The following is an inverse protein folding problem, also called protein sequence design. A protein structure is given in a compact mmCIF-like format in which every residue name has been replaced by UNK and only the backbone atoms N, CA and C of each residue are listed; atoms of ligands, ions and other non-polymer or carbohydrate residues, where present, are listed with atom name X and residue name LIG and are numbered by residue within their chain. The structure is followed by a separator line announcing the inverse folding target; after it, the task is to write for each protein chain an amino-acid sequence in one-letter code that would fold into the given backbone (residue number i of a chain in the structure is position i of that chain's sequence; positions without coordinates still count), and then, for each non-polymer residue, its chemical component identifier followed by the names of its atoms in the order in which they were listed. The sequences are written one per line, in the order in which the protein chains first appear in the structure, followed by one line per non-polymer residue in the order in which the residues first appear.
data_IF_179836370255
#
_entry.id   IF_179836370255
#
_cell.length_a   1.000
_cell.length_b   1.000
_cell.length_c   1.000
_cell.angle_alpha   90.00
_cell.angle_beta   90.00
_cell.angle_gamma   90.00
#
_symmetry.space_group_name_H-M   'P 1'
#
loop_
_entity.id
_entity.type
_entity.pdbx_description
1 polymer ?
#
# COMPACT_ATOMS: atom_id res chain seq x y z
N UNK A 1 -8.33 -29.84 29.64
CA UNK A 1 -8.11 -28.57 28.49
C UNK A 1 -9.14 -27.92 29.17
N UNK A 2 -8.33 -26.36 28.77
CA UNK A 2 -9.81 -25.57 29.83
C UNK A 2 -10.29 -24.72 28.10
N UNK A 3 -11.29 -25.28 27.79
CA UNK A 3 -12.68 -24.33 26.96
C UNK A 3 -12.83 -23.10 27.04
N UNK A 4 -11.35 -22.09 26.86
CA UNK A 4 -11.76 -20.79 26.93
C UNK A 4 -12.98 -20.12 25.59
N UNK A 5 -13.88 -19.89 26.48
CA UNK A 5 -15.33 -19.76 25.48
C UNK A 5 -14.55 -18.31 25.13
N UNK A 6 -15.14 -18.62 23.48
CA UNK A 6 -14.56 -17.64 22.19
C UNK A 6 -15.02 -16.33 22.45
N UNK A 7 -16.25 -16.36 23.19
CA UNK A 7 -16.23 -14.63 23.58
C UNK A 7 -15.60 -13.73 24.33
N UNK A 8 -15.08 -14.41 25.61
CA UNK A 8 -14.85 -13.92 26.61
C UNK A 8 -13.16 -13.40 25.79
N UNK A 9 -12.21 -14.42 25.10
CA UNK A 9 -10.94 -14.10 24.19
C UNK A 9 -11.50 -13.06 23.68
N UNK A 10 -12.73 -12.76 22.74
CA UNK A 10 -12.85 -11.48 21.89
C UNK A 10 -12.78 -10.69 22.71
N UNK A 11 -13.83 -10.22 23.98
CA UNK A 11 -13.90 -9.10 24.58
C UNK A 11 -12.89 -8.50 25.22
N UNK A 12 -12.07 -9.43 25.82
CA UNK A 12 -9.91 -8.95 26.24
C UNK A 12 -9.15 -8.41 25.19
N UNK A 13 -9.35 -9.53 23.92
CA UNK A 13 -8.02 -9.07 23.34
C UNK A 13 -8.79 -7.79 22.43
N UNK A 14 -10.24 -7.82 21.90
CA UNK A 14 -10.03 -7.02 20.84
C UNK A 14 -10.11 -5.53 21.43
N UNK A 15 -10.50 -5.14 23.04
CA UNK A 15 -10.05 -3.77 23.57
C UNK A 15 -8.71 -3.49 23.80
N UNK A 16 -7.37 -4.64 23.38
CA UNK A 16 -6.29 -3.94 23.22
C UNK A 16 -5.93 -3.45 22.05
N UNK A 17 -6.17 -4.60 21.19
CA UNK A 17 -5.59 -3.72 19.66
C UNK A 17 -6.53 -2.96 18.98
N UNK A 18 -7.71 -2.82 19.38
CA UNK A 18 -8.55 -1.60 18.99
C UNK A 18 -8.22 -0.69 19.97
N UNK A 19 -7.51 -0.73 21.11
CA UNK A 19 -6.95 0.69 21.56
C UNK A 19 -5.30 0.82 21.13
N UNK A 20 -4.84 0.46 20.29
CA UNK A 20 -3.52 0.28 19.90
C UNK A 20 -3.73 0.53 18.24
N UNK A 21 -4.60 0.26 18.05
CA UNK A 21 -5.15 0.93 16.28
C UNK A 21 -5.73 2.49 16.63
N UNK A 22 -6.37 2.62 17.35
CA UNK A 22 -7.15 4.17 18.13
C UNK A 22 -5.78 4.88 18.58
N UNK A 23 -5.06 4.19 19.19
CA UNK A 23 -4.02 5.44 19.46
C UNK A 23 -2.94 5.68 18.15
N UNK A 24 -2.64 4.80 17.27
CA UNK A 24 -1.94 4.93 15.84
C UNK A 24 -2.57 5.93 15.19
N UNK A 25 -4.56 6.08 15.29
CA UNK A 25 -4.79 7.07 14.68
C UNK A 25 -5.53 7.99 14.83
N UNK A 26 -5.55 8.78 16.42
CA UNK A 26 -6.33 9.19 17.04
C UNK A 26 -5.32 10.80 16.66
N UNK A 27 -3.94 11.15 16.07
CA UNK A 27 -3.75 11.99 15.50
C UNK A 27 -4.49 12.36 14.26
N UNK A 28 -5.10 11.64 13.25
CA UNK A 28 -4.97 11.79 12.28
C UNK A 28 -6.38 12.45 11.42
N UNK A 29 -6.39 13.60 11.46
CA UNK A 29 -7.85 13.80 10.75
C UNK A 29 -8.65 13.58 9.74
N UNK A 30 -9.82 12.62 10.07
CA UNK A 30 -10.48 11.48 9.53
C UNK A 30 -11.03 12.53 8.24
N UNK A 31 -11.49 13.78 8.06
CA UNK A 31 -11.31 14.42 6.79
C UNK A 31 -10.05 15.19 5.65
N UNK A 32 -8.64 14.66 5.95
CA UNK A 32 -7.50 15.58 5.51
C UNK A 32 -7.79 14.15 3.49
N UNK A 33 -8.01 14.84 3.06
CA UNK A 33 -8.23 14.54 1.41
C UNK A 33 -6.63 14.32 1.56
N UNK A 34 -5.90 12.88 1.09
CA UNK A 34 -4.95 12.39 0.74
C UNK A 34 -4.73 12.81 -0.57
N UNK A 35 -4.21 13.86 -1.23
CA UNK A 35 -4.22 13.80 -2.94
C UNK A 35 -3.76 12.60 -3.15
N UNK A 36 -3.67 11.79 -3.72
CA UNK A 36 -3.40 10.97 -4.23
C UNK A 36 -2.87 11.31 -5.80
N UNK A 37 -1.21 10.55 -5.85
CA UNK A 37 -0.41 10.79 -7.00
C UNK A 37 -0.75 10.22 -8.08
N UNK A 38 -1.06 10.63 -9.24
CA UNK A 38 -1.65 10.60 -10.70
C UNK A 38 -0.48 10.58 -11.76
N UNK A 39 -1.09 9.32 -12.54
CA UNK A 39 0.44 9.02 -13.53
C UNK A 39 -0.23 9.75 -14.76
N UNK A 40 -1.34 10.10 -14.81
CA UNK A 40 -3.03 10.57 -15.35
C UNK A 40 -2.07 12.31 -16.61
N UNK A 41 -1.03 12.83 -15.76
CA UNK A 41 -0.50 13.91 -16.26
C UNK A 41 0.83 13.75 -17.14
N UNK A 42 1.37 12.24 -17.41
CA UNK A 42 2.24 12.24 -18.58
C UNK A 42 1.29 12.02 -20.07
N UNK A 43 2.03 12.01 -20.91
CA UNK A 43 2.12 11.97 -22.06
C UNK A 43 1.66 10.54 -22.57
N UNK A 44 1.04 10.30 -23.55
CA UNK A 44 0.84 8.97 -23.86
C UNK A 44 1.96 7.93 -24.44
N UNK A 45 3.28 8.21 -24.78
CA UNK A 45 4.56 7.73 -24.86
C UNK A 45 4.78 7.08 -23.60
N UNK A 46 4.89 8.60 -22.49
CA UNK A 46 5.56 7.54 -20.99
C UNK A 46 4.42 6.93 -20.22
N UNK A 47 3.16 7.29 -20.40
CA UNK A 47 2.25 5.98 -19.98
C UNK A 47 2.83 4.66 -20.43
N UNK A 48 2.95 4.29 -21.60
CA UNK A 48 3.25 3.26 -22.22
C UNK A 48 4.14 2.30 -21.87
N UNK A 49 5.43 3.54 -21.67
CA UNK A 49 6.84 2.87 -20.92
C UNK A 49 6.79 2.29 -19.17
N UNK A 50 5.60 3.14 -18.33
CA UNK A 50 5.19 3.32 -17.31
C UNK A 50 4.44 1.74 -17.39
N UNK A 51 3.57 1.51 -17.90
CA UNK A 51 2.57 0.38 -18.22
C UNK A 51 3.26 -0.73 -18.32
N UNK A 52 4.67 -0.96 -19.37
CA UNK A 52 5.39 -2.02 -19.37
C UNK A 52 6.40 -2.37 -17.52
N UNK A 53 7.01 -1.34 -17.75
CA UNK A 53 7.57 -1.14 -16.03
C UNK A 53 6.72 -1.71 -15.03
N UNK A 54 5.37 -1.23 -15.00
CA UNK A 54 4.60 -1.87 -13.94
C UNK A 54 4.10 -3.36 -14.21
N UNK A 55 4.19 -3.84 -15.12
CA UNK A 55 3.75 -5.43 -15.70
C UNK A 55 5.00 -6.18 -15.33
N UNK A 56 6.68 -5.41 -15.46
CA UNK A 56 7.91 -6.54 -15.23
C UNK A 56 8.01 -6.30 -13.97
N UNK A 57 7.60 -4.89 -12.84
CA UNK A 57 8.00 -5.06 -11.85
C UNK A 57 7.09 -5.26 -10.48
N UNK A 58 6.02 -4.88 -10.69
CA UNK A 58 4.65 -5.84 -10.08
C UNK A 58 4.20 -6.97 -10.56
N UNK A 59 3.92 -7.53 -11.42
CA UNK A 59 3.64 -9.21 -12.12
C UNK A 59 5.11 -9.57 -12.08
N UNK A 60 5.91 -9.43 -12.90
CA UNK A 60 6.75 -10.46 -13.06
C UNK A 60 7.75 -10.60 -11.68
N UNK A 61 8.53 -9.39 -11.16
CA UNK A 61 9.21 -9.61 -9.92
C UNK A 61 8.72 -9.95 -8.30
N UNK A 62 7.50 -9.32 -8.49
CA UNK A 62 6.85 -9.15 -7.04
C UNK A 62 5.41 -9.57 -7.19
N UNK A 63 5.03 -10.36 -8.48
CA UNK A 63 4.05 -11.73 -8.54
C UNK A 63 3.06 -11.32 -7.76
N UNK A 64 2.31 -9.85 -8.14
CA UNK A 64 1.32 -9.28 -7.51
C UNK A 64 -0.25 -9.17 -8.52
N UNK A 65 0.36 -9.89 -9.56
CA UNK A 65 -0.59 -10.37 -10.75
C UNK A 65 -1.35 -11.35 -10.00
N UNK A 66 -1.39 -11.77 -8.99
CA UNK A 66 -1.96 -13.18 -8.83
C UNK A 66 -3.36 -12.92 -8.17
N UNK A 67 -4.49 -13.06 -8.73
CA UNK A 67 -5.64 -13.33 -8.28
C UNK A 67 -5.88 -13.56 -6.40
N UNK A 68 -5.38 -13.86 -5.78
CA UNK A 68 -5.36 -13.66 -4.28
C UNK A 68 -4.94 -11.98 -3.87
N UNK A 69 -4.05 -11.37 -4.53
CA UNK A 69 -3.63 -10.13 -3.80
C UNK A 69 -4.97 -9.13 -4.31
N UNK A 70 -5.67 -9.54 -5.17
CA UNK A 70 -6.97 -8.49 -6.21
C UNK A 70 -6.26 -6.84 -6.27
N UNK A 71 -5.41 -6.98 -7.21
CA UNK A 71 -4.50 -5.40 -6.97
C UNK A 71 -5.26 -5.00 -8.38
N UNK A 72 -6.15 -3.96 -8.02
CA UNK A 72 -6.15 -2.54 -8.47
C UNK A 72 -5.38 -2.19 -9.45
N UNK A 73 -5.85 -1.84 -11.14
CA UNK A 73 -5.09 -0.99 -11.49
C UNK A 73 -4.82 0.67 -11.37
N UNK A 74 -5.32 1.13 -10.31
CA UNK A 74 -5.31 2.26 -9.39
C UNK A 74 -4.51 1.81 -8.06
N UNK A 75 -4.16 1.18 -7.36
CA UNK A 75 -3.73 0.54 -6.38
C UNK A 75 -1.95 1.29 -7.03
N UNK A 76 -1.63 -0.40 -8.32
CA UNK A 76 -0.46 -0.34 -9.01
C UNK A 76 -0.22 1.39 -9.55
N UNK A 77 -0.39 2.05 -9.98
CA UNK A 77 -1.04 3.66 -10.53
C UNK A 77 -0.42 4.21 -9.12
N UNK A 78 -0.81 4.35 -8.00
CA UNK A 78 -0.25 5.07 -7.17
C UNK A 78 1.05 4.87 -6.58
N UNK A 79 1.51 3.38 -6.06
CA UNK A 79 2.71 2.75 -5.85
C UNK A 79 3.60 3.28 -6.78
N UNK A 80 3.31 3.12 -8.34
CA UNK A 80 4.12 3.41 -9.49
C UNK A 80 4.84 4.83 -9.08
N UNK A 81 3.61 5.98 -9.11
CA UNK A 81 3.73 7.33 -8.54
C UNK A 81 4.77 7.39 -7.53
N UNK A 82 4.64 7.01 -6.68
CA UNK A 82 5.10 6.81 -5.03
C UNK A 82 6.95 6.91 -5.60
N UNK A 83 7.10 5.83 -5.80
CA UNK A 83 8.39 5.12 -6.74
C UNK A 83 9.08 6.21 -7.50
N UNK A 84 8.91 6.45 -8.53
CA UNK A 84 9.21 7.42 -9.48
C UNK A 84 9.49 8.88 -8.51
N UNK A 85 8.80 9.09 -7.94
CA UNK A 85 8.83 10.39 -6.91
C UNK A 85 10.42 10.15 -6.28
N UNK A 86 10.08 9.05 -5.57
CA UNK A 86 11.09 8.74 -4.43
C UNK A 86 12.48 7.98 -5.13
N UNK A 87 12.44 7.80 -6.44
CA UNK A 87 13.87 6.99 -7.15
C UNK A 87 14.87 7.72 -6.69
N UNK A 88 14.90 9.10 -7.41
CA UNK A 88 16.03 9.45 -6.52
C UNK A 88 16.92 9.59 -5.20
N UNK A 89 15.92 9.33 -4.02
CA UNK A 89 16.42 9.20 -3.03
C UNK A 89 16.80 7.86 -2.85
N UNK A 90 16.00 6.87 -3.22
CA UNK A 90 16.17 5.24 -3.28
C UNK A 90 17.76 5.02 -3.97
N UNK A 91 18.06 5.53 -4.90
CA UNK A 91 19.41 5.82 -5.63
C UNK A 91 20.52 6.04 -4.85
N UNK A 92 19.93 7.28 -4.02
CA UNK A 92 20.85 7.66 -3.06
C UNK A 92 21.44 6.76 -1.97
N UNK A 93 21.08 6.41 -1.66
CA UNK A 93 20.74 5.07 -0.40
C UNK A 93 20.98 4.16 -0.49
N UNK A 94 21.87 3.81 -2.33
CA UNK A 94 21.72 2.29 -2.68
C UNK A 94 23.01 2.22 -3.12
N UNK A 95 23.95 3.42 -3.12
CA UNK A 95 25.18 4.21 -2.89
C UNK A 95 26.33 4.27 -1.69
N UNK A 96 25.85 3.37 -0.57
CA UNK A 96 26.49 3.41 0.32
C UNK A 96 26.87 2.12 0.29
#
# INVERSE_FOLDING_TARGET
MSTTNKGFNYIFNTSREDHKVSKALSGYDTKVKVLLKYLKSFNAQTQEKITVDQQNLFATCFQLDQVKYNMSQRVVDVLTAYLLLHYLQLKELHHQ
#
